data_IF_049015633795
#
_entry.id   IF_049015633795
#
_cell.length_a   1.000
_cell.length_b   1.000
_cell.length_c   1.000
_cell.angle_alpha   90.00
_cell.angle_beta   90.00
_cell.angle_gamma   90.00
#
_symmetry.space_group_name_H-M   'P 1'
#
loop_
_entity.id
_entity.type
_entity.pdbx_description
1 polymer ?
#
# COMPACT_ATOMS: atom_id res chain seq x y z
N UNK A 1 -28.56 -5.66 3.40
CA UNK A 1 -27.73 -5.80 1.63
C UNK A 1 -27.15 -4.49 2.81
N UNK A 2 -25.62 -4.63 2.42
CA UNK A 2 -24.66 -3.05 2.63
C UNK A 2 -25.17 -2.39 1.03
N UNK A 3 -25.08 -0.75 1.85
CA UNK A 3 -25.12 0.14 0.43
C UNK A 3 -23.95 0.21 -0.34
N UNK A 4 -24.14 0.44 -1.12
CA UNK A 4 -23.14 0.24 -2.45
C UNK A 4 -22.32 1.93 -1.96
N UNK A 5 -20.68 1.24 -1.75
CA UNK A 5 -19.05 2.48 -1.84
C UNK A 5 -19.13 3.62 -2.95
N UNK A 6 -19.79 4.70 -3.29
CA UNK A 6 -19.49 5.98 -3.97
C UNK A 6 -18.54 6.19 -3.87
N UNK A 7 -17.78 5.95 -4.82
CA UNK A 7 -16.32 7.05 -5.18
C UNK A 7 -16.50 8.48 -5.36
N UNK A 8 -15.73 9.13 -4.90
CA UNK A 8 -16.16 10.90 -5.75
C UNK A 8 -15.36 11.00 -6.77
N UNK A 9 -15.94 11.79 -7.73
CA UNK A 9 -14.23 11.95 -8.62
C UNK A 9 -13.82 12.74 -8.35
N UNK A 10 -13.17 13.27 -7.10
CA UNK A 10 -11.99 14.52 -7.13
C UNK A 10 -11.31 13.55 -5.79
N UNK A 11 -11.55 12.26 -5.75
CA UNK A 11 -10.72 11.46 -5.11
C UNK A 11 -9.45 10.79 -5.62
N UNK A 12 -8.50 11.39 -5.25
CA UNK A 12 -7.20 11.15 -6.00
C UNK A 12 -5.84 9.91 -5.29
N UNK A 13 -6.24 9.75 -4.31
CA UNK A 13 -5.96 8.77 -3.25
C UNK A 13 -6.72 7.23 -3.00
N UNK A 14 -6.83 6.59 -3.28
CA UNK A 14 -7.35 4.83 -2.51
C UNK A 14 -6.40 4.05 -1.47
N UNK A 15 -6.52 4.19 -0.34
CA UNK A 15 -5.98 2.96 0.52
C UNK A 15 -6.75 2.40 0.64
N UNK A 16 -5.86 0.90 0.57
CA UNK A 16 -6.69 -0.34 0.79
C UNK A 16 -6.10 -1.26 2.13
N UNK A 17 -6.73 -1.15 2.74
CA UNK A 17 -6.65 -1.44 4.34
C UNK A 17 -7.19 -3.43 4.76
N UNK A 18 -6.84 -3.80 5.03
CA UNK A 18 -6.91 -4.86 6.00
C UNK A 18 -5.89 -6.42 6.03
N UNK A 19 -6.27 -7.68 6.52
CA UNK A 19 -5.22 -8.63 7.10
C UNK A 19 -4.74 -9.30 6.40
N UNK A 20 -3.56 -9.85 6.23
CA UNK A 20 -2.83 -10.43 5.40
C UNK A 20 -3.95 -11.75 4.73
N UNK A 21 -3.98 -11.70 3.16
CA UNK A 21 -4.57 -12.73 2.49
C UNK A 21 -6.20 -12.29 2.32
N UNK A 22 -6.67 -11.19 3.06
CA UNK A 22 -7.95 -10.92 2.26
C UNK A 22 -8.11 -10.75 1.04
N UNK A 23 -7.00 -10.34 0.30
CA UNK A 23 -7.68 -10.10 -1.61
C UNK A 23 -7.07 -8.65 -1.88
N UNK A 24 -6.73 -7.75 -0.83
CA UNK A 24 -5.85 -6.14 -0.79
C UNK A 24 -5.75 -5.97 -2.56
N UNK A 25 -4.65 -6.89 -2.88
CA UNK A 25 -3.96 -6.67 -4.13
C UNK A 25 -4.74 -7.25 -5.11
N UNK A 26 -5.66 -8.02 -5.10
CA UNK A 26 -6.38 -8.39 -6.28
C UNK A 26 -7.85 -7.38 -6.42
N UNK A 27 -7.93 -7.01 -4.97
CA UNK A 27 -8.92 -5.73 -5.21
C UNK A 27 -7.98 -4.59 -5.74
N UNK A 28 -7.10 -3.99 -5.25
CA UNK A 28 -6.31 -3.39 -5.83
C UNK A 28 -6.14 -2.80 -7.17
N UNK A 29 -6.10 -4.12 -7.64
CA UNK A 29 -5.59 -4.16 -9.03
C UNK A 29 -7.09 -4.27 -10.28
N UNK A 30 -7.95 -4.32 -9.57
CA UNK A 30 -9.42 -4.31 -10.48
C UNK A 30 -9.84 -2.82 -10.19
N UNK A 31 -9.61 -2.69 -9.05
CA UNK A 31 -10.47 -0.95 -9.00
C UNK A 31 -8.75 -0.03 -9.94
N UNK A 32 -7.84 -0.41 -9.83
CA UNK A 32 -6.96 0.88 -10.47
C UNK A 32 -7.48 0.04 -12.14
N UNK A 33 -7.48 -1.24 -12.95
CA UNK A 33 -7.89 -1.39 -14.05
C UNK A 33 -9.48 -0.51 -14.07
N UNK A 34 -10.15 -0.66 -13.39
CA UNK A 34 -12.02 0.03 -13.55
C UNK A 34 -11.75 1.30 -13.42
N UNK A 35 -11.04 2.21 -12.98
CA UNK A 35 -10.92 3.94 -12.39
C UNK A 35 -9.23 4.24 -13.39
N UNK A 36 -8.96 3.49 -14.34
CA UNK A 36 -7.88 3.75 -15.12
C UNK A 36 -6.69 4.88 -14.08
N UNK A 37 -6.62 4.26 -12.93
CA UNK A 37 -5.86 4.63 -11.66
C UNK A 37 -4.65 4.14 -12.05
N UNK A 38 -3.74 4.58 -11.32
CA UNK A 38 -2.04 4.45 -11.03
C UNK A 38 -2.10 2.90 -10.30
N UNK A 39 -1.85 1.93 -10.11
CA UNK A 39 -1.31 0.54 -9.20
C UNK A 39 -0.12 0.85 -8.74
N UNK A 40 -0.35 1.16 -7.40
CA UNK A 40 1.18 1.24 -6.31
C UNK A 40 0.91 0.36 -5.45
N UNK A 41 1.54 -0.82 -5.43
CA UNK A 41 1.96 -2.01 -4.70
C UNK A 41 3.15 -1.68 -3.80
N UNK A 42 2.87 -2.18 -2.22
CA UNK A 42 3.90 -2.69 -1.09
C UNK A 42 4.97 -3.88 -2.10
N UNK A 43 6.07 -3.59 -1.29
CA UNK A 43 7.09 -4.42 -1.44
C UNK A 43 7.71 -5.36 -0.50
N UNK A 44 6.53 -6.05 0.20
CA UNK A 44 7.35 -7.25 1.33
C UNK A 44 8.66 -7.34 1.41
N UNK A 45 8.64 -8.12 0.48
CA UNK A 45 10.07 -8.92 -0.05
C UNK A 45 11.45 -8.24 0.33
N UNK A 46 11.08 -6.86 -0.03
CA UNK A 46 12.39 -5.63 0.12
C UNK A 46 12.44 -5.69 1.20
N UNK A 47 12.02 -5.92 2.44
CA UNK A 47 12.37 -6.15 4.16
C UNK A 47 12.92 -7.00 4.69
N UNK A 48 14.94 -6.35 4.47
CA UNK A 48 15.49 -7.39 4.61
C UNK A 48 15.00 -7.85 6.25
N UNK A 49 13.95 -7.62 6.98
CA UNK A 49 13.54 -8.22 8.48
C UNK A 49 13.02 -9.20 8.46
N UNK A 50 12.33 -9.21 7.63
CA UNK A 50 10.59 -10.14 7.56
C UNK A 50 10.87 -11.03 7.82
N UNK A 51 11.79 -11.90 6.89
CA UNK A 51 12.54 -13.16 7.11
C UNK A 51 12.54 -14.00 8.59
N UNK A 52 13.55 -12.88 9.91
CA UNK A 52 13.42 -12.98 10.75
C UNK A 52 12.48 -12.60 11.73
N UNK A 53 11.28 -11.61 11.55
CA UNK A 53 10.22 -11.39 11.72
C UNK A 53 9.52 -12.84 12.06
N UNK A 54 9.59 -13.77 11.50
CA UNK A 54 8.41 -14.64 11.24
C UNK A 54 9.32 -16.31 11.83
N UNK A 55 10.37 -15.78 12.56
CA UNK A 55 11.05 -16.90 12.85
C UNK A 55 11.11 -16.31 14.85
N UNK A 56 11.16 -14.85 15.06
CA UNK A 56 11.19 -14.47 16.24
C UNK A 56 10.67 -13.02 16.11
N UNK A 57 9.45 -13.40 16.16
CA UNK A 57 8.64 -11.48 16.23
C UNK A 57 9.10 -10.45 17.25
N UNK A 58 9.41 -11.04 18.14
CA UNK A 58 9.71 -10.03 19.69
C UNK A 58 11.08 -9.40 19.61
N UNK A 59 12.11 -10.21 19.13
CA UNK A 59 13.44 -9.55 18.84
C UNK A 59 13.45 -8.81 17.10
N UNK A 60 12.28 -9.29 16.36
CA UNK A 60 12.52 -8.69 14.60
C UNK A 60 10.99 -7.50 14.76
N UNK A 61 10.19 -7.17 15.57
CA UNK A 61 8.92 -6.30 14.58
C UNK A 61 9.51 -5.08 15.08
N UNK A 62 10.48 -4.73 16.16
CA UNK A 62 10.18 -2.85 15.75
C UNK A 62 11.54 -2.65 14.20
N UNK A 63 12.34 -3.60 13.81
CA UNK A 63 13.19 -2.97 12.85
C UNK A 63 12.50 -3.84 11.44
N UNK A 64 11.36 -4.17 11.59
CA UNK A 64 11.00 -5.27 10.71
C UNK A 64 9.73 -3.81 10.28
N UNK A 65 9.00 -3.52 11.26
CA UNK A 65 8.21 -2.09 11.24
C UNK A 65 8.72 -0.98 10.74
N UNK A 66 9.53 -0.60 11.20
CA UNK A 66 10.55 0.56 10.80
C UNK A 66 10.43 0.30 9.40
N UNK A 67 11.05 -0.53 8.87
CA UNK A 67 11.27 -0.42 7.12
C UNK A 67 10.19 -0.29 6.72
N UNK A 68 8.93 -1.12 7.16
CA UNK A 68 7.46 -0.92 5.84
C UNK A 68 7.34 1.12 6.47
N UNK A 69 7.36 1.39 7.42
CA UNK A 69 7.06 3.19 7.52
C UNK A 69 7.84 3.61 6.46
N UNK A 70 9.35 3.37 6.48
CA UNK A 70 10.43 3.87 5.32
C UNK A 70 9.44 3.92 4.53
N UNK A 71 9.36 2.71 3.92
CA UNK A 71 9.18 2.18 2.47
C UNK A 71 7.72 3.19 1.76
N UNK A 72 7.24 3.51 2.54
CA UNK A 72 5.91 3.59 2.65
C UNK A 72 6.02 5.40 2.58
N UNK A 73 6.87 5.94 3.47
CA UNK A 73 7.12 7.53 3.39
C UNK A 73 7.48 7.71 1.85
N UNK A 74 8.59 6.92 1.52
CA UNK A 74 9.07 7.02 0.14
C UNK A 74 8.28 7.11 -0.89
N UNK A 75 7.46 6.16 -0.59
CA UNK A 75 6.50 6.22 -1.81
C UNK A 75 5.48 7.25 -2.08
N UNK A 76 5.38 7.69 -1.14
CA UNK A 76 4.22 9.05 -0.91
C UNK A 76 4.88 10.46 -0.93
N UNK A 77 6.33 10.61 -0.66
CA UNK A 77 7.46 10.86 -1.71
C UNK A 77 7.26 11.69 -3.28
N UNK A 78 7.65 10.02 -3.19
CA UNK A 78 7.27 9.81 -5.00
C UNK A 78 6.25 10.03 -5.71
N UNK A 79 4.65 9.82 -5.19
CA UNK A 79 3.66 10.42 -5.67
C UNK A 79 3.73 12.08 -5.92
N UNK A 80 3.94 12.89 -4.11
CA UNK A 80 3.96 13.87 -4.45
C UNK A 80 4.68 14.52 -5.30
N UNK A 81 5.93 14.07 -6.13
CA UNK A 81 6.79 14.39 -7.01
C UNK A 81 5.98 14.88 -8.60
N UNK A 82 5.55 12.95 -8.99
CA UNK A 82 5.45 13.05 -9.72
C UNK A 82 3.99 14.21 -10.51
N UNK A 83 2.84 14.41 -9.24
CA UNK A 83 1.98 15.01 -9.15
C UNK A 83 2.82 16.61 -9.83
N UNK A 84 3.44 17.11 -8.69
CA UNK A 84 4.19 17.96 -9.10
C UNK A 84 4.57 18.61 -10.49
N UNK A 85 5.64 17.56 -11.03
CA UNK A 85 5.66 17.66 -12.89
C UNK A 85 4.78 17.21 -13.53
N UNK A 86 3.22 17.22 -13.65
CA UNK A 86 2.05 16.77 -14.10
C UNK A 86 1.12 18.24 -14.83
N UNK A 87 2.04 19.46 -13.82
CA UNK A 87 1.50 20.62 -14.29
C UNK A 87 1.95 20.71 -15.50
#
# INVERSE_FOLDING_TARGET
>A
MEEPIIISSDTKYIAIEGPVGSGKTSLAKKLADHLEGKLILEQPETNPFLENFYKDPRSNALPTELSFFFQRSKLLEDINQEDLFSI
#
